data_IF_534076279358
#
_entry.id   IF_534076279358
#
_cell.length_a   1.000
_cell.length_b   1.000
_cell.length_c   1.000
_cell.angle_alpha   90.00
_cell.angle_beta   90.00
_cell.angle_gamma   90.00
#
_symmetry.space_group_name_H-M   'P 1'
#
loop_
_entity.id
_entity.type
_entity.pdbx_description
1 polymer ?
#
# COMPACT_ATOMS: atom_id res chain seq x y z
N UNK A 1 30.97 46.96 37.44
CA UNK A 1 29.94 45.31 37.68
C UNK A 1 30.85 44.24 37.10
N UNK A 2 31.70 43.53 37.96
CA UNK A 2 32.18 42.23 36.62
C UNK A 2 30.75 41.25 36.53
N UNK A 3 30.63 40.76 35.19
CA UNK A 3 29.66 40.04 34.67
C UNK A 3 29.25 38.92 35.28
N UNK A 4 28.46 38.17 35.80
CA UNK A 4 28.56 37.47 36.28
C UNK A 4 28.86 35.88 35.53
N UNK A 5 29.86 35.52 36.24
CA UNK A 5 30.69 34.14 36.28
C UNK A 5 29.83 33.18 34.93
N UNK A 6 30.15 32.86 34.00
CA UNK A 6 29.38 31.94 32.90
C UNK A 6 28.88 30.90 33.64
N UNK A 7 27.74 29.88 33.81
CA UNK A 7 27.34 29.21 34.52
C UNK A 7 28.12 28.07 34.36
N UNK A 8 28.33 27.25 35.38
CA UNK A 8 29.01 25.81 34.68
C UNK A 8 28.77 25.20 34.31
N UNK A 9 29.67 24.34 33.28
CA UNK A 9 29.57 23.76 32.25
C UNK A 9 28.77 22.45 32.77
N UNK A 10 27.85 21.54 32.51
CA UNK A 10 27.22 20.69 32.95
C UNK A 10 27.86 19.56 32.48
N UNK A 11 28.32 18.25 32.92
CA UNK A 11 29.32 16.93 32.19
C UNK A 11 27.69 16.85 31.28
N UNK A 12 28.03 16.12 30.16
CA UNK A 12 27.48 15.59 28.90
C UNK A 12 27.52 14.22 29.02
N UNK A 13 26.40 13.77 28.18
CA UNK A 13 25.91 12.42 28.82
C UNK A 13 26.87 11.25 27.50
N UNK A 14 27.33 12.34 26.42
CA UNK A 14 28.47 11.67 25.74
C UNK A 14 30.05 11.87 26.19
N UNK A 15 30.15 12.46 27.62
CA UNK A 15 31.14 11.61 28.57
C UNK A 15 31.24 11.02 29.22
N UNK A 16 30.14 10.36 29.11
CA UNK A 16 30.06 8.96 29.77
C UNK A 16 30.53 7.82 29.02
N UNK A 17 30.39 8.15 27.44
CA UNK A 17 30.82 7.00 26.62
C UNK A 17 31.70 7.11 26.00
N UNK A 18 33.18 6.74 26.75
CA UNK A 18 35.01 7.27 26.86
C UNK A 18 35.31 6.91 25.65
N UNK A 19 34.66 5.48 24.87
CA UNK A 19 35.45 4.97 23.74
C UNK A 19 35.34 6.02 22.22
N UNK A 20 33.74 6.58 22.40
CA UNK A 20 33.00 7.69 21.34
C UNK A 20 34.29 9.14 21.74
N UNK A 21 34.02 9.54 22.43
CA UNK A 21 34.82 10.43 23.36
C UNK A 21 36.44 10.86 23.46
N UNK A 22 36.95 9.59 23.60
CA UNK A 22 38.47 9.75 22.51
C UNK A 22 38.55 9.92 21.48
N UNK A 23 37.87 9.70 20.70
CA UNK A 23 38.23 9.24 19.21
C UNK A 23 37.80 11.04 18.95
N UNK A 24 36.96 12.26 19.10
CA UNK A 24 36.31 13.35 18.64
C UNK A 24 37.45 14.22 19.26
N UNK A 25 37.85 15.15 17.99
CA UNK A 25 38.99 16.35 17.78
C UNK A 25 38.34 17.79 18.96
N UNK A 26 39.31 17.98 19.29
CA UNK A 26 38.95 19.47 20.36
C UNK A 26 37.58 20.12 19.58
N UNK A 27 37.98 20.59 18.65
CA UNK A 27 36.79 21.21 18.08
C UNK A 27 35.36 20.70 17.82
N UNK A 28 35.09 19.31 17.82
CA UNK A 28 34.16 18.60 17.94
C UNK A 28 33.43 18.16 19.49
N UNK A 29 34.47 18.02 20.30
CA UNK A 29 34.01 17.87 22.22
C UNK A 29 33.47 19.32 22.41
N UNK A 30 34.37 20.50 21.33
CA UNK A 30 33.37 21.88 22.28
C UNK A 30 32.09 22.05 21.44
N UNK A 31 31.70 21.92 19.84
CA UNK A 31 30.56 21.52 19.46
C UNK A 31 29.29 20.83 19.98
N UNK A 32 29.86 19.37 20.59
CA UNK A 32 29.23 18.44 20.99
C UNK A 32 28.80 18.91 22.28
N UNK A 33 29.26 19.75 23.58
CA UNK A 33 28.84 20.23 24.27
C UNK A 33 28.14 21.50 24.35
N UNK A 34 28.26 22.65 23.50
CA UNK A 34 27.29 23.47 22.64
C UNK A 34 25.92 22.93 22.04
N UNK A 35 25.68 22.02 21.58
CA UNK A 35 24.60 21.17 21.01
C UNK A 35 24.09 20.79 22.57
N UNK A 36 24.47 20.05 22.95
CA UNK A 36 24.21 19.29 24.43
C UNK A 36 23.88 20.33 25.57
N UNK A 37 24.01 21.67 25.37
CA UNK A 37 23.40 22.85 26.43
C UNK A 37 22.10 23.36 25.89
N UNK A 38 21.94 22.87 24.38
CA UNK A 38 20.67 23.45 24.27
C UNK A 38 19.63 21.95 23.72
N UNK A 39 19.32 21.45 24.80
CA UNK A 39 18.85 20.01 24.16
C UNK A 39 17.33 20.20 23.83
N UNK A 40 16.53 21.29 23.82
CA UNK A 40 15.02 21.81 23.31
C UNK A 40 15.15 21.90 21.90
N UNK A 41 16.37 23.07 21.68
CA UNK A 41 16.42 23.27 20.22
C UNK A 41 17.11 22.12 18.89
N UNK A 42 17.70 21.16 19.55
CA UNK A 42 19.02 20.05 19.22
C UNK A 42 16.89 19.12 18.87
N UNK A 43 16.22 18.66 19.73
CA UNK A 43 15.20 18.10 19.43
C UNK A 43 13.99 18.60 18.63
N UNK A 44 13.84 19.94 18.57
CA UNK A 44 12.91 20.72 17.53
C UNK A 44 13.54 20.30 16.22
N UNK A 45 14.59 20.38 16.43
CA UNK A 45 15.17 19.98 14.37
C UNK A 45 14.93 18.41 14.06
N UNK A 46 15.37 17.58 15.23
CA UNK A 46 15.55 16.41 14.87
C UNK A 46 14.12 15.34 14.59
N UNK A 47 13.18 16.21 15.54
CA UNK A 47 11.80 16.00 15.03
C UNK A 47 11.24 16.63 14.05
N UNK A 48 11.99 18.10 13.03
CA UNK A 48 11.25 17.92 12.00
C UNK A 48 11.74 17.42 10.84
N UNK A 49 13.15 17.31 11.05
CA UNK A 49 13.91 16.26 9.88
C UNK A 49 13.14 14.76 9.85
N UNK A 50 13.12 14.17 10.78
CA UNK A 50 12.21 13.10 11.53
C UNK A 50 10.79 12.96 10.30
N UNK A 51 10.66 13.69 10.43
CA UNK A 51 9.19 14.27 10.15
C UNK A 51 8.40 14.01 8.93
N UNK A 52 9.28 15.05 8.40
CA UNK A 52 9.53 14.73 6.83
C UNK A 52 10.23 13.96 6.29
N UNK A 53 11.08 13.21 6.53
CA UNK A 53 11.59 12.04 5.82
C UNK A 53 10.82 10.64 6.38
N UNK A 54 9.88 10.13 7.52
CA UNK A 54 8.88 9.72 7.66
C UNK A 54 7.67 9.51 7.08
N UNK A 55 7.40 10.98 6.83
CA UNK A 55 6.20 10.99 5.28
C UNK A 55 6.76 10.89 4.07
N UNK A 56 7.79 10.99 3.76
CA UNK A 56 8.42 10.38 2.77
C UNK A 56 8.43 9.21 2.22
N UNK A 57 8.98 8.54 3.42
CA UNK A 57 9.13 6.97 2.96
C UNK A 57 7.76 6.76 3.56
N UNK A 58 6.82 6.81 3.94
CA UNK A 58 5.48 6.23 3.58
C UNK A 58 4.48 7.04 2.37
N UNK A 59 4.87 7.68 1.78
CA UNK A 59 4.84 8.19 0.48
C UNK A 59 5.11 6.95 -0.52
N UNK A 60 6.65 6.23 -0.43
CA UNK A 60 6.68 5.47 -1.43
C UNK A 60 6.36 3.66 -0.89
N UNK A 61 6.32 3.85 0.16
CA UNK A 61 5.33 2.83 0.65
C UNK A 61 4.27 2.69 0.01
N UNK A 62 3.39 3.77 -0.07
CA UNK A 62 1.89 3.73 -0.61
C UNK A 62 1.87 3.47 -2.27
N UNK A 63 3.19 4.07 -2.62
CA UNK A 63 3.20 3.93 -4.04
C UNK A 63 3.02 2.22 -4.56
N UNK A 64 4.46 2.09 -3.56
CA UNK A 64 5.00 0.15 -3.85
C UNK A 64 3.83 -0.70 -3.22
N UNK A 65 2.91 -0.17 -2.18
CA UNK A 65 1.66 -1.14 -1.89
C UNK A 65 0.38 -0.85 -3.11
N UNK A 66 0.30 0.20 -3.55
CA UNK A 66 -0.77 0.23 -4.98
C UNK A 66 0.02 -0.58 -5.92
N UNK A 67 1.38 -0.29 -6.81
CA UNK A 67 1.97 -1.10 -7.74
C UNK A 67 1.85 -2.94 -7.38
N UNK A 68 2.02 -3.28 -6.12
CA UNK A 68 2.18 -4.61 -5.48
C UNK A 68 0.91 -5.14 -5.41
N UNK A 69 -0.14 -4.50 -5.53
CA UNK A 69 -2.05 -4.93 -5.58
C UNK A 69 -2.05 -5.35 -6.74
N UNK A 70 -2.20 -4.44 -7.82
CA UNK A 70 -2.45 -4.49 -9.47
C UNK A 70 -1.55 -5.73 -9.74
N UNK A 71 -0.49 -5.88 -9.82
CA UNK A 71 0.54 -7.02 -10.21
C UNK A 71 -0.67 -8.11 -9.92
N UNK A 72 -0.50 -8.63 -8.65
CA UNK A 72 -1.32 -9.62 -8.01
C UNK A 72 -2.70 -9.48 -8.23
N UNK A 73 -3.83 -8.75 -8.68
CA UNK A 73 -4.77 -8.80 -9.02
C UNK A 73 -5.13 -9.20 -10.27
N UNK A 74 -4.38 -8.41 -11.40
CA UNK A 74 -4.17 -8.89 -12.95
C UNK A 74 -3.68 -9.98 -13.32
N UNK A 75 -2.63 -10.21 -12.49
CA UNK A 75 -1.46 -11.69 -12.96
C UNK A 75 -1.81 -12.66 -12.88
N UNK A 76 -2.56 -13.08 -11.62
CA UNK A 76 -2.83 -13.81 -10.44
C UNK A 76 -4.41 -14.71 -10.38
N UNK A 77 -4.94 -13.56 -10.40
CA UNK A 77 -6.67 -13.99 -10.13
C UNK A 77 -7.52 -13.94 -11.49
N UNK A 78 -6.99 -13.37 -12.64
CA UNK A 78 -7.89 -13.41 -13.29
C UNK A 78 -7.00 -14.14 -14.75
N UNK A 79 -7.22 -15.64 -14.67
CA UNK A 79 -7.05 -16.66 -15.69
C UNK A 79 -8.07 -16.53 -17.19
N UNK A 80 -8.27 -15.61 -17.31
CA UNK A 80 -9.39 -15.57 -18.63
C UNK A 80 -8.69 -14.07 -19.67
N UNK A 81 -8.78 -14.85 -20.51
CA UNK A 81 -7.87 -13.57 -21.94
C UNK A 81 -9.36 -12.93 -22.30
N UNK A 82 -10.61 -12.79 -22.36
CA UNK A 82 -11.64 -12.13 -22.65
C UNK A 82 -12.63 -12.31 -21.84
N UNK A 83 -13.84 -10.95 -21.69
CA UNK A 83 -14.87 -11.30 -21.30
C UNK A 83 -15.96 -10.96 -22.51
N UNK A 84 -16.93 -11.62 -22.36
CA UNK A 84 -17.82 -11.01 -22.91
C UNK A 84 -19.22 -10.51 -22.39
N UNK A 85 -19.61 -9.12 -22.29
CA UNK A 85 -21.17 -8.99 -21.17
C UNK A 85 -22.00 -8.94 -22.38
N UNK A 86 -23.18 -9.71 -22.46
CA UNK A 86 -24.31 -9.41 -23.24
C UNK A 86 -25.26 -8.78 -22.39
N UNK A 87 -25.94 -7.50 -23.18
CA UNK A 87 -26.77 -6.66 -22.70
C UNK A 87 -27.87 -7.64 -22.21
N UNK A 88 -28.90 -6.24 -21.87
CA UNK A 88 -30.66 -7.17 -21.14
C UNK A 88 -31.51 -7.79 -21.89
N UNK A 89 -31.69 -9.12 -21.31
CA UNK A 89 -32.15 -10.29 -22.23
C UNK A 89 -31.50 -10.49 -23.65
N UNK A 90 -30.25 -11.30 -23.74
CA UNK A 90 -29.89 -11.75 -25.54
C UNK A 90 -30.86 -12.48 -26.07
N UNK A 91 -31.05 -12.12 -27.09
CA UNK A 91 -31.67 -13.17 -28.24
C UNK A 91 -31.55 -14.62 -28.02
N UNK A 92 -32.20 -15.63 -28.06
CA UNK A 92 -31.91 -16.82 -28.32
C UNK A 92 -30.89 -17.18 -29.93
N UNK A 93 -30.84 -16.39 -30.89
CA UNK A 93 -30.70 -16.30 -31.76
C UNK A 93 -28.77 -15.85 -31.93
N UNK A 94 -28.86 -14.84 -30.84
CA UNK A 94 -27.89 -14.02 -30.65
C UNK A 94 -26.58 -15.14 -29.63
N UNK A 95 -26.94 -15.87 -28.95
CA UNK A 95 -26.49 -16.92 -27.75
C UNK A 95 -25.99 -17.89 -29.03
N UNK A 96 -27.05 -18.74 -29.97
CA UNK A 96 -26.33 -19.77 -30.77
C UNK A 96 -25.23 -19.56 -32.29
N UNK A 97 -25.63 -17.98 -32.16
CA UNK A 97 -24.50 -17.43 -33.32
C UNK A 97 -23.21 -17.23 -32.75
N UNK A 98 -22.81 -16.70 -31.54
CA UNK A 98 -21.84 -16.26 -30.39
C UNK A 98 -21.16 -17.82 -30.34
N UNK A 99 -22.04 -18.76 -29.65
CA UNK A 99 -21.39 -20.35 -29.48
C UNK A 99 -20.84 -20.82 -30.84
N UNK A 100 -21.43 -20.53 -31.76
CA UNK A 100 -20.75 -21.36 -33.34
C UNK A 100 -19.75 -20.52 -33.74
N UNK A 101 -19.42 -19.30 -33.50
CA UNK A 101 -18.40 -18.43 -33.76
C UNK A 101 -17.19 -18.46 -32.81
N UNK A 102 -17.66 -19.41 -31.43
CA UNK A 102 -16.59 -19.52 -29.94
C UNK A 102 -15.98 -20.68 -31.24
N UNK A 103 -16.94 -22.07 -30.97
CA UNK A 103 -16.07 -23.45 -32.02
C UNK A 103 -15.05 -23.07 -33.14
N UNK A 104 -15.74 -21.69 -33.66
CA UNK A 104 -14.54 -21.76 -34.99
C UNK A 104 -12.97 -21.16 -34.26
N UNK A 105 -13.23 -20.79 -33.62
CA UNK A 105 -12.29 -19.81 -32.81
C UNK A 105 -10.78 -21.02 -32.60
N UNK A 106 -9.64 -20.68 -33.16
CA UNK A 106 -8.29 -21.49 -32.82
C UNK A 106 -7.98 -21.28 -31.65
N UNK A 107 -7.85 -21.94 -30.61
CA UNK A 107 -7.14 -21.62 -28.85
C UNK A 107 -8.48 -21.69 -28.21
N UNK A 108 -9.84 -21.97 -28.91
CA UNK A 108 -10.61 -21.88 -27.76
C UNK A 108 -10.56 -22.91 -26.80
N UNK A 109 -10.62 -23.14 -24.85
CA UNK A 109 -10.26 -24.11 -24.20
C UNK A 109 -11.50 -24.29 -23.46
N UNK A 110 -11.86 -23.24 -22.50
CA UNK A 110 -13.06 -22.99 -21.56
C UNK A 110 -13.91 -22.11 -22.04
N UNK A 111 -15.17 -22.00 -21.75
CA UNK A 111 -15.99 -21.04 -21.81
C UNK A 111 -16.37 -21.32 -19.61
N UNK A 112 -16.88 -19.83 -19.38
CA UNK A 112 -17.62 -20.19 -18.11
C UNK A 112 -18.41 -19.18 -18.35
N UNK A 113 -19.80 -19.25 -18.15
CA UNK A 113 -21.37 -18.16 -18.26
C UNK A 113 -21.58 -17.68 -16.64
N UNK A 114 -21.43 -16.21 -16.32
CA UNK A 114 -21.74 -16.12 -15.24
C UNK A 114 -22.58 -15.02 -15.53
N UNK A 115 -23.64 -15.23 -14.66
CA UNK A 115 -24.93 -14.02 -14.19
C UNK A 115 -23.94 -12.77 -13.04
N UNK A 116 -24.48 -11.54 -13.94
CA UNK A 116 -23.89 -10.66 -12.55
C UNK A 116 -24.84 -9.97 -12.36
N UNK A 117 -25.27 -9.30 -11.28
CA UNK A 117 -26.23 -8.59 -10.42
C UNK A 117 -25.40 -7.60 -9.58
N UNK A 118 -26.20 -6.28 -9.59
CA UNK A 118 -25.79 -5.64 -8.49
C UNK A 118 -26.59 -5.63 -7.14
N UNK A 119 -25.98 -6.11 -6.06
CA UNK A 119 -26.77 -5.76 -4.47
C UNK A 119 -26.58 -4.78 -4.07
N UNK A 120 -27.27 -4.18 -3.18
CA UNK A 120 -27.00 -3.37 -2.35
C UNK A 120 -27.35 -4.31 -1.24
N UNK A 121 -26.35 -3.89 -0.68
CA UNK A 121 -26.69 -4.44 1.43
C UNK A 121 -26.81 -3.45 2.09
N UNK A 122 -27.63 -3.16 3.11
CA UNK A 122 -28.28 -2.61 3.89
C UNK A 122 -28.71 -2.86 4.66
N UNK A 123 -27.48 -2.59 5.99
CA UNK A 123 -27.65 -3.07 7.41
C UNK A 123 -27.97 -1.85 8.72
N UNK A 124 -28.77 -1.99 9.87
CA UNK A 124 -28.65 -0.74 10.23
C UNK A 124 -27.48 -0.57 11.24
N UNK A 125 -26.95 0.67 11.14
CA UNK A 125 -25.93 1.61 11.79
C UNK A 125 -24.68 1.22 10.51
N UNK A 126 -24.49 0.64 9.43
CA UNK A 126 -23.85 0.84 8.16
C UNK A 126 -24.30 1.53 7.25
N UNK A 127 -23.31 2.24 6.02
CA UNK A 127 -23.67 3.08 4.82
C UNK A 127 -23.98 1.53 4.08
N UNK A 128 -25.10 2.11 2.88
CA UNK A 128 -25.49 1.24 1.84
C UNK A 128 -24.16 1.07 0.79
N UNK A 129 -23.97 -0.52 0.42
CA UNK A 129 -22.61 -1.03 0.14
C UNK A 129 -23.34 -1.80 -1.01
N UNK A 130 -23.10 -1.19 -2.34
CA UNK A 130 -23.28 -1.94 -3.53
C UNK A 130 -22.43 -2.84 -3.92
N UNK A 131 -22.87 -4.03 -4.11
CA UNK A 131 -21.43 -5.21 -4.27
C UNK A 131 -22.34 -5.90 -5.86
N UNK A 132 -21.35 -6.25 -6.35
CA UNK A 132 -21.40 -6.81 -7.91
C UNK A 132 -21.51 -8.42 -7.59
N UNK A 133 -22.07 -8.86 -7.32
CA UNK A 133 -22.62 -10.30 -7.29
C UNK A 133 -22.18 -11.24 -8.71
N UNK A 134 -21.35 -12.06 -8.79
CA UNK A 134 -20.84 -12.83 -9.57
C UNK A 134 -21.55 -14.21 -9.63
N UNK A 135 -22.24 -15.17 -10.04
CA UNK A 135 -23.22 -16.38 -9.78
C UNK A 135 -22.84 -17.09 -11.02
N UNK A 136 -21.65 -18.02 -11.16
CA UNK A 136 -21.42 -18.40 -12.05
C UNK A 136 -22.48 -19.47 -12.52
N UNK A 137 -22.86 -20.19 -13.64
CA UNK A 137 -24.18 -21.30 -14.18
C UNK A 137 -23.99 -22.48 -13.53
N UNK A 138 -22.28 -22.83 -13.23
CA UNK A 138 -21.82 -24.10 -12.86
C UNK A 138 -21.05 -24.31 -11.80
N UNK A 139 -21.38 -24.62 -10.61
CA UNK A 139 -20.16 -24.17 -9.77
C UNK A 139 -19.63 -25.54 -9.20
N UNK A 140 -19.12 -26.28 -10.28
CA UNK A 140 -18.36 -27.16 -10.26
C UNK A 140 -17.04 -26.52 -11.70
N UNK A 141 -17.34 -25.77 -12.62
CA UNK A 141 -16.51 -25.32 -13.24
C UNK A 141 -15.82 -24.22 -12.62
N UNK A 142 -15.81 -23.29 -11.63
CA UNK A 142 -15.32 -21.80 -11.26
C UNK A 142 -13.93 -22.39 -10.20
N UNK A 143 -13.61 -23.75 -9.92
CA UNK A 143 -12.26 -23.60 -9.54
C UNK A 143 -11.24 -24.04 -10.43
N UNK A 144 -11.70 -23.83 -11.67
CA UNK A 144 -10.81 -23.88 -12.96
C UNK A 144 -10.65 -22.23 -13.78
N UNK A 145 -11.07 -21.35 -13.08
CA UNK A 145 -11.09 -20.32 -13.25
C UNK A 145 -10.76 -19.26 -12.09
N UNK A 146 -10.57 -19.50 -10.72
CA UNK A 146 -10.19 -18.65 -10.30
C UNK A 146 -9.31 -19.58 -9.02
N UNK A 147 -8.22 -18.79 -8.69
CA UNK A 147 -6.64 -19.11 -7.62
C UNK A 147 -7.51 -19.76 -6.29
N UNK A 148 -6.99 -20.66 -6.02
CA UNK A 148 -7.03 -21.01 -4.66
C UNK A 148 -6.47 -20.29 -3.68
#
# INVERSE_FOLDING_TARGET
MRPKAPRLGKKILLERITPIWKRLNFNQKVTFRNIFRYKQRMLMTIFGIAGCMALLVTGFGLKDSNTGMVEKQFDKLWKYEAMVVFGDNPTKTEIEKYNETLKELPGYENNLRMHQESVTFSKEGMNKQTVSLYVPENKGELDKFIFK
#
